data_IF_707980573129
#
_entry.id   IF_707980573129
#
_cell.length_a   1.000
_cell.length_b   1.000
_cell.length_c   1.000
_cell.angle_alpha   90.00
_cell.angle_beta   90.00
_cell.angle_gamma   90.00
#
_symmetry.space_group_name_H-M   'P 1'
#
loop_
_entity.id
_entity.type
_entity.pdbx_description
1 polymer ?
#
# COMPACT_ATOMS: atom_id res chain seq x y z
N UNK A 1 2.27 23.36 -6.84
CA UNK A 1 1.31 23.24 -7.59
C UNK A 1 1.77 21.69 -8.31
N UNK A 2 3.03 21.44 -8.83
CA UNK A 2 3.87 20.11 -8.72
C UNK A 2 3.39 19.49 -8.33
N UNK A 3 3.91 19.90 -6.67
CA UNK A 3 3.80 18.46 -5.87
C UNK A 3 2.52 17.83 -5.37
N UNK A 4 1.55 18.86 -5.74
CA UNK A 4 0.10 18.44 -5.74
C UNK A 4 -0.27 17.40 -6.45
N UNK A 5 0.05 17.49 -7.78
CA UNK A 5 -0.01 16.41 -8.99
C UNK A 5 0.85 15.13 -9.04
N UNK A 6 2.01 15.13 -8.67
CA UNK A 6 2.69 14.72 -8.49
C UNK A 6 2.44 13.51 -7.05
N UNK A 7 2.01 14.02 -5.99
CA UNK A 7 1.69 13.16 -5.26
C UNK A 7 0.61 12.56 -5.22
N UNK A 8 -0.50 12.98 -6.08
CA UNK A 8 -1.65 12.05 -6.63
C UNK A 8 -0.91 10.60 -7.18
N UNK A 9 -0.11 10.98 -8.36
CA UNK A 9 0.53 9.64 -8.75
C UNK A 9 1.14 9.07 -7.88
N UNK A 10 2.09 9.45 -6.84
CA UNK A 10 2.85 8.67 -6.16
C UNK A 10 1.83 7.73 -4.80
N UNK A 11 0.84 8.53 -4.41
CA UNK A 11 -0.60 7.83 -4.01
C UNK A 11 -0.97 6.79 -4.55
N UNK A 12 -1.58 6.41 -6.06
CA UNK A 12 -1.49 5.30 -6.26
C UNK A 12 -0.53 4.36 -6.54
N UNK A 13 1.14 4.99 -6.58
CA UNK A 13 2.25 3.84 -6.55
C UNK A 13 1.92 3.47 -5.32
N UNK A 14 2.15 4.22 -4.11
CA UNK A 14 2.60 3.96 -2.58
C UNK A 14 1.53 2.46 -2.50
N UNK A 15 -0.23 2.95 -3.19
CA UNK A 15 -1.38 1.54 -2.77
C UNK A 15 -0.67 0.61 -3.29
N UNK A 16 -0.03 0.71 -4.55
CA UNK A 16 -0.22 -0.60 -5.22
C UNK A 16 1.12 -1.18 -4.43
N UNK A 17 2.07 -0.38 -3.96
CA UNK A 17 3.39 -1.12 -3.06
C UNK A 17 2.51 -1.97 -1.98
N UNK A 18 1.74 -1.55 -1.50
CA UNK A 18 1.23 -1.85 -0.41
C UNK A 18 0.17 -3.03 -0.39
N UNK A 19 -0.35 -3.52 -1.36
CA UNK A 19 -1.19 -4.37 -1.74
C UNK A 19 -0.17 -5.45 -2.18
N UNK A 20 0.72 -5.11 -2.93
CA UNK A 20 2.44 -5.88 -3.24
C UNK A 20 2.80 -6.81 -2.08
N UNK A 21 3.13 -5.96 -0.79
CA UNK A 21 3.37 -6.11 0.57
C UNK A 21 2.68 -6.92 1.27
N UNK A 22 1.25 -6.66 1.36
CA UNK A 22 0.46 -7.25 1.73
C UNK A 22 -0.66 -8.65 1.57
N UNK A 23 0.03 -8.59 0.06
CA UNK A 23 0.02 -10.68 -0.86
C UNK A 23 0.90 -11.01 -0.04
N UNK A 24 2.40 -11.10 0.48
CA UNK A 24 3.17 -11.47 0.42
C UNK A 24 3.05 -12.03 1.87
N UNK A 25 2.71 -11.14 3.07
CA UNK A 25 2.38 -11.48 4.57
C UNK A 25 1.61 -10.20 4.84
N UNK A 26 1.03 -10.63 6.18
CA UNK A 26 0.67 -9.55 6.86
C UNK A 26 1.60 -8.44 7.28
N UNK A 27 1.36 -7.51 7.43
CA UNK A 27 2.51 -6.47 7.70
C UNK A 27 1.52 -5.32 9.02
N UNK A 28 2.28 -4.64 9.73
CA UNK A 28 2.28 -3.44 10.50
C UNK A 28 2.55 -2.08 10.39
N UNK A 29 1.95 -1.25 10.86
CA UNK A 29 2.08 0.02 9.74
C UNK A 29 3.47 0.58 10.22
N UNK A 30 3.79 1.01 11.13
CA UNK A 30 5.65 0.89 11.30
C UNK A 30 6.29 0.41 10.26
N UNK A 31 5.82 -0.67 9.81
CA UNK A 31 6.86 -2.05 9.18
C UNK A 31 6.59 -0.99 7.71
N UNK A 32 5.52 -0.69 7.28
CA UNK A 32 4.75 -0.51 6.33
C UNK A 32 5.83 1.16 5.70
N UNK A 33 5.95 1.68 6.84
CA UNK A 33 6.48 2.83 6.82
C UNK A 33 7.98 3.31 6.54
N UNK A 34 8.72 1.68 7.13
CA UNK A 34 9.88 1.72 6.66
C UNK A 34 10.19 1.17 5.51
N UNK A 35 9.28 0.52 5.01
CA UNK A 35 9.29 -0.26 3.26
C UNK A 35 9.56 0.75 2.41
N UNK A 36 8.36 1.79 2.64
CA UNK A 36 7.97 2.86 1.65
C UNK A 36 9.54 3.61 1.47
N UNK A 37 9.73 3.70 2.89
CA UNK A 37 10.97 4.99 2.59
C UNK A 37 12.27 4.59 1.81
N UNK A 38 12.75 2.95 1.97
CA UNK A 38 13.01 2.54 1.11
C UNK A 38 13.10 2.16 -0.31
N UNK A 39 11.88 2.43 -0.81
CA UNK A 39 11.40 3.18 -2.04
C UNK A 39 11.10 4.33 -2.33
N UNK A 40 12.21 5.37 -1.46
CA UNK A 40 11.76 7.04 -2.01
C UNK A 40 10.46 7.67 -1.10
N UNK A 41 9.76 6.53 -0.39
CA UNK A 41 8.05 7.44 -0.29
C UNK A 41 8.38 7.47 1.02
N UNK A 42 8.47 8.97 1.56
CA UNK A 42 8.55 9.58 2.95
C UNK A 42 6.88 9.70 3.15
N UNK A 43 6.63 9.04 4.68
CA UNK A 43 4.56 8.89 4.61
C UNK A 43 5.68 8.57 6.39
N UNK A 44 4.54 9.96 6.79
CA UNK A 44 4.19 9.92 8.02
C UNK A 44 3.29 8.85 8.66
N UNK A 45 3.34 8.49 10.29
CA UNK A 45 2.17 8.06 10.49
C UNK A 45 0.63 8.61 10.55
N UNK A 46 0.71 9.76 10.43
CA UNK A 46 -0.24 10.88 10.05
C UNK A 46 -1.05 10.61 8.32
N UNK A 47 -0.57 10.57 7.37
CA UNK A 47 -0.80 10.42 6.46
C UNK A 47 -0.90 8.79 5.42
N UNK A 48 0.12 7.67 6.69
CA UNK A 48 -0.12 6.34 6.28
C UNK A 48 -1.33 5.46 6.95
N UNK A 49 -1.64 5.67 8.17
CA UNK A 49 -2.72 5.06 9.02
C UNK A 49 -4.12 6.05 7.77
N UNK A 50 -4.72 7.19 7.58
CA UNK A 50 -5.86 7.04 6.94
C UNK A 50 -6.03 6.75 5.69
N UNK A 51 -4.54 6.34 5.15
CA UNK A 51 -4.62 5.48 3.73
C UNK A 51 -5.22 4.16 3.76
N UNK A 52 -4.48 3.78 4.36
CA UNK A 52 -4.76 1.91 5.32
C UNK A 52 -6.05 2.35 5.39
N UNK A 53 -6.44 3.01 6.06
CA UNK A 53 -7.58 2.98 6.38
C UNK A 53 -9.11 2.90 5.43
N UNK A 54 -8.58 3.96 4.24
CA UNK A 54 -9.43 4.34 3.56
C UNK A 54 -9.20 2.64 2.69
N UNK A 55 -7.91 2.16 2.56
CA UNK A 55 -8.03 0.92 1.62
C UNK A 55 -8.85 -0.07 2.46
N UNK A 56 -8.75 -0.29 3.93
CA UNK A 56 -9.76 -1.09 4.52
C UNK A 56 -11.04 -1.03 4.16
N UNK A 57 -11.52 0.23 4.32
CA UNK A 57 -13.03 0.73 3.65
C UNK A 57 -13.17 0.29 2.26
N UNK A 58 -12.51 0.08 1.29
CA UNK A 58 -13.05 -0.23 0.20
C UNK A 58 -12.43 -1.48 -0.11
N UNK A 59 -12.11 -2.48 1.02
CA UNK A 59 -12.33 -3.85 0.66
C UNK A 59 -10.71 -4.85 0.42
N UNK A 60 -10.04 -3.50 0.13
CA UNK A 60 -8.56 -3.85 -0.48
C UNK A 60 -7.52 -5.10 0.28
N UNK A 61 -7.83 -4.30 1.71
CA UNK A 61 -7.11 -4.79 2.67
C UNK A 61 -8.01 -5.25 3.88
N UNK A 62 -7.52 -5.98 4.90
CA UNK A 62 -8.11 -6.75 5.76
C UNK A 62 -7.27 -6.69 7.18
N UNK A 63 -8.23 -5.62 8.70
CA UNK A 63 -7.22 -5.59 10.12
C UNK A 63 -7.48 -6.69 10.75
N UNK A 64 -6.72 -7.25 10.93
CA UNK A 64 -6.71 -8.04 12.22
C UNK A 64 -6.01 -7.40 13.16
N UNK A 65 -5.93 -7.78 14.63
CA UNK A 65 -5.27 -8.18 15.80
C UNK A 65 -4.37 -8.58 16.26
N UNK A 66 -2.87 -8.53 16.96
CA UNK A 66 -2.56 -9.90 17.20
C UNK A 66 -1.92 -9.14 18.85
N UNK A 67 -1.56 -9.80 19.65
CA UNK A 67 -1.15 -9.50 20.77
C UNK A 67 0.50 -9.60 20.84
N UNK A 68 1.58 -9.02 20.68
CA UNK A 68 2.70 -9.57 20.86
C UNK A 68 3.35 -8.64 22.27
N UNK A 69 4.02 -9.52 23.00
CA UNK A 69 4.96 -9.05 23.60
C UNK A 69 4.22 -8.02 24.99
N UNK A 70 2.58 -8.70 24.84
CA UNK A 70 1.95 -8.02 25.64
C UNK A 70 1.09 -6.22 25.33
N UNK A 71 1.52 -6.23 24.05
CA UNK A 71 0.92 -4.95 23.11
C UNK A 71 -0.13 -5.82 22.08
N UNK A 72 -0.93 -5.10 21.69
CA UNK A 72 -2.13 -5.00 20.91
C UNK A 72 -1.21 -4.41 19.32
N UNK A 73 -1.60 -5.06 18.34
CA UNK A 73 -0.58 -4.99 17.09
C UNK A 73 -1.61 -4.90 16.12
N UNK A 74 -2.17 -3.94 15.01
CA UNK A 74 -2.69 -4.03 13.82
C UNK A 74 -1.97 -4.75 13.08
N UNK A 75 -2.05 -5.88 12.65
CA UNK A 75 -1.72 -5.97 10.92
C UNK A 75 -2.76 -6.03 9.56
N UNK A 76 -2.59 -6.33 8.58
CA UNK A 76 -3.23 -6.00 7.55
C UNK A 76 -2.60 -6.51 6.51
N UNK A 77 -3.79 -7.39 5.47
CA UNK A 77 -3.50 -8.33 4.90
C UNK A 77 -4.17 -8.13 3.50
N UNK A 78 -3.82 -8.84 2.35
CA UNK A 78 -4.66 -8.65 1.76
C UNK A 78 -6.00 -9.32 1.36
N UNK A 79 -7.10 -8.73 0.84
CA UNK A 79 -8.42 -9.29 0.83
C UNK A 79 -8.49 -10.36 -0.74
N UNK A 80 -9.30 -10.90 -1.06
CA UNK A 80 -9.75 -11.30 -2.77
C UNK A 80 -9.38 -10.42 -3.55
N UNK A 81 -10.53 -9.02 -3.45
CA UNK A 81 -10.92 -7.80 -4.08
C UNK A 81 -9.44 -7.56 -4.24
N UNK A 82 -8.45 -6.90 -3.09
CA UNK A 82 -7.46 -6.59 -3.35
C UNK A 82 -6.25 -7.18 -4.49
N UNK A 83 -6.54 -8.62 -4.01
CA UNK A 83 -5.94 -9.64 -4.89
C UNK A 83 -6.04 -9.02 -6.55
N UNK A 84 -7.10 -8.83 -6.47
CA UNK A 84 -7.81 -8.68 -7.97
C UNK A 84 -7.27 -7.42 -8.54
N UNK A 85 -7.38 -6.68 -7.74
CA UNK A 85 -7.31 -5.30 -8.19
C UNK A 85 -5.57 -4.74 -8.48
N UNK A 86 -4.41 -5.22 -7.74
CA UNK A 86 -3.28 -5.81 -7.92
C UNK A 86 -2.92 -6.12 -9.14
N UNK A 87 -3.36 -7.47 -9.27
CA UNK A 87 -3.39 -8.18 -10.73
C UNK A 87 -3.30 -7.25 -11.87
N UNK A 88 -4.66 -6.14 -11.75
CA UNK A 88 -5.08 -5.39 -12.71
C UNK A 88 -3.98 -4.18 -12.62
N UNK A 89 -3.73 -3.79 -11.70
CA UNK A 89 -2.68 -2.61 -11.74
C UNK A 89 -1.45 -3.21 -12.56
N UNK A 90 -1.20 -4.56 -11.91
CA UNK A 90 0.12 -4.83 -12.15
C UNK A 90 0.75 -5.05 -14.08
N UNK A 91 -0.75 -5.22 -14.55
CA UNK A 91 -1.59 -5.36 -16.07
C UNK A 91 -0.55 -4.23 -16.28
N UNK A 92 -1.86 -2.99 -16.08
CA UNK A 92 -1.36 -2.00 -16.80
C UNK A 92 -0.36 -1.06 -16.48
N UNK A 93 0.51 -1.35 -16.05
CA UNK A 93 1.76 -0.72 -14.99
C UNK A 93 3.16 -1.90 -16.18
N UNK A 94 2.59 -2.70 -16.40
CA UNK A 94 3.37 -3.35 -17.40
C UNK A 94 3.21 -2.88 -18.59
N UNK A 95 1.69 -2.92 -19.33
CA UNK A 95 0.86 -2.31 -20.42
C UNK A 95 1.87 -0.61 -20.89
N UNK A 96 1.93 0.05 -19.65
CA UNK A 96 2.59 1.61 -19.76
C UNK A 96 3.89 1.55 -19.93
N UNK A 97 4.41 0.99 -19.01
CA UNK A 97 6.37 0.86 -18.84
C UNK A 97 6.50 0.29 -20.76
N UNK A 98 6.23 -1.01 -21.08
CA UNK A 98 6.12 -1.03 -22.43
C UNK A 98 6.13 0.14 -23.79
N UNK A 99 5.07 1.03 -23.39
CA UNK A 99 4.58 2.22 -24.18
C UNK A 99 5.81 3.07 -24.00
N UNK A 100 5.99 3.54 -22.65
CA UNK A 100 7.35 4.95 -22.56
C UNK A 100 8.64 4.67 -22.26
N UNK A 101 8.90 3.31 -22.22
CA UNK A 101 10.32 2.90 -21.87
C UNK A 101 11.50 3.39 -22.84
N UNK A 102 11.09 3.94 -24.03
CA UNK A 102 11.80 4.36 -25.44
C UNK A 102 11.93 5.91 -25.21
#
# INVERSE_FOLDING_TARGET
MQDKVLRKFFLGFIQIHILHHAKKEAFYGAWMIEELKEHGYEMSPGTLYPLLHNMESNGLIKKTEKTVAGKVRKYYQITPLGNDILAEARQKALELLKEIKD
#
